data_IF_800185289366
#
_entry.id   IF_800185289366
#
_cell.length_a   1.000
_cell.length_b   1.000
_cell.length_c   1.000
_cell.angle_alpha   90.00
_cell.angle_beta   90.00
_cell.angle_gamma   90.00
#
_symmetry.space_group_name_H-M   'P 1'
#
loop_
_entity.id
_entity.type
_entity.pdbx_description
1 polymer ?
#
# COMPACT_ATOMS: atom_id res chain seq x y z
N UNK A 1 -2.13 -17.47 -14.22
CA UNK A 1 -1.69 -17.22 -13.07
C UNK A 1 -1.82 -16.98 -11.80
N UNK A 2 -1.97 -18.17 -10.87
CA UNK A 2 -2.43 -18.27 -9.41
C UNK A 2 -1.21 -17.61 -8.96
N UNK A 3 -1.76 -16.62 -8.16
CA UNK A 3 -1.07 -15.62 -6.70
C UNK A 3 -1.42 -15.24 -5.80
N UNK A 4 -2.57 -15.91 -4.64
CA UNK A 4 -2.18 -15.43 -3.73
C UNK A 4 -2.11 -16.61 -2.43
N UNK A 5 -0.64 -16.27 -1.85
CA UNK A 5 -0.60 -16.53 -0.85
C UNK A 5 0.22 -15.98 0.27
N UNK A 6 -1.02 -16.30 1.55
CA UNK A 6 -1.06 -14.65 2.43
C UNK A 6 -0.10 -16.08 3.73
N UNK A 7 1.13 -15.52 4.45
CA UNK A 7 1.58 -16.28 5.41
C UNK A 7 1.97 -14.60 6.26
N UNK A 8 0.83 -14.37 7.47
CA UNK A 8 1.14 -13.47 7.94
C UNK A 8 2.02 -13.50 9.68
N UNK A 9 3.27 -13.34 9.53
CA UNK A 9 3.88 -13.31 11.26
C UNK A 9 4.43 -11.74 10.97
N UNK A 10 3.53 -10.95 11.62
CA UNK A 10 3.86 -9.83 11.81
C UNK A 10 4.76 -8.56 10.95
N UNK A 11 3.99 -8.78 9.99
CA UNK A 11 4.63 -7.45 8.99
C UNK A 11 4.02 -6.41 8.15
N UNK A 12 3.28 -5.88 9.51
CA UNK A 12 2.21 -4.43 9.03
C UNK A 12 1.93 -3.77 8.02
N UNK A 13 3.20 -3.42 8.07
CA UNK A 13 3.73 -2.30 6.62
C UNK A 13 4.08 -3.00 5.17
N UNK A 14 4.28 -4.29 4.82
CA UNK A 14 4.03 -5.04 4.18
C UNK A 14 2.39 -4.90 3.41
N UNK A 15 1.54 -5.55 4.35
CA UNK A 15 0.09 -4.98 4.03
C UNK A 15 -0.52 -3.67 3.69
N UNK A 16 -0.10 -2.95 4.65
CA UNK A 16 -0.63 -1.30 4.40
C UNK A 16 0.20 -1.22 2.66
N UNK A 17 1.65 -1.86 2.73
CA UNK A 17 2.31 -1.13 1.00
C UNK A 17 1.10 -1.59 0.15
N UNK A 18 1.11 -2.97 0.40
CA UNK A 18 -0.14 -3.47 -1.08
C UNK A 18 -1.32 -2.68 -0.91
N UNK A 19 -1.80 -2.25 0.25
CA UNK A 19 -3.49 -1.74 0.19
C UNK A 19 -3.05 -0.30 -0.43
N UNK A 20 -2.01 0.07 -0.31
CA UNK A 20 -1.63 1.80 -0.42
C UNK A 20 -1.27 1.80 -2.06
N UNK A 21 -0.72 0.44 -2.60
CA UNK A 21 -0.06 0.23 -4.04
C UNK A 21 -1.73 0.18 -4.54
N UNK A 22 -2.57 -0.90 -3.98
CA UNK A 22 -4.55 -0.68 -4.62
C UNK A 22 -4.67 0.46 -4.67
N UNK A 23 -4.73 1.56 -3.88
CA UNK A 23 -5.39 2.72 -3.79
C UNK A 23 -4.50 3.61 -4.65
N UNK A 24 -3.02 3.28 -5.15
CA UNK A 24 -2.45 4.23 -5.99
C UNK A 24 -2.84 4.01 -7.32
N UNK A 25 -3.23 2.64 -7.83
CA UNK A 25 -3.85 2.11 -8.97
C UNK A 25 -4.90 3.07 -9.46
N UNK A 26 -5.39 4.24 -8.42
CA UNK A 26 -6.67 5.03 -9.25
C UNK A 26 -5.99 6.20 -9.34
N UNK A 27 -4.93 5.98 -9.54
CA UNK A 27 -4.53 8.02 -9.23
C UNK A 27 -2.97 7.42 -10.13
N UNK A 28 -2.29 8.85 -10.40
CA UNK A 28 -0.72 8.62 -10.90
C UNK A 28 -0.02 8.52 -10.12
N UNK A 29 0.12 7.92 -9.11
CA UNK A 29 1.03 7.83 -8.28
C UNK A 29 1.18 5.84 -8.10
N UNK A 30 2.63 5.76 -7.70
CA UNK A 30 3.73 4.66 -7.01
C UNK A 30 3.96 4.78 -6.00
N UNK A 31 3.33 3.44 -5.60
CA UNK A 31 4.15 2.67 -3.90
C UNK A 31 4.98 1.77 -4.06
N UNK A 32 5.95 1.86 -3.71
CA UNK A 32 7.12 0.67 -3.51
C UNK A 32 7.60 0.11 -1.88
N UNK A 33 7.33 -1.11 -1.64
CA UNK A 33 7.67 -1.37 -0.61
C UNK A 33 9.25 -2.54 -0.73
N UNK A 34 10.31 -1.50 0.27
CA UNK A 34 11.60 -2.51 0.29
C UNK A 34 11.60 -3.22 1.41
N UNK A 35 12.15 -4.63 1.35
CA UNK A 35 11.67 -5.50 2.77
C UNK A 35 12.85 -5.40 2.96
N UNK A 36 13.72 -5.24 2.63
CA UNK A 36 15.44 -5.02 3.31
C UNK A 36 15.39 -4.12 4.22
N UNK A 37 14.85 -2.94 4.02
CA UNK A 37 15.00 -1.79 4.90
C UNK A 37 13.51 -1.52 6.01
N UNK A 38 12.72 -2.68 5.42
CA UNK A 38 11.39 -2.44 6.03
C UNK A 38 11.08 -0.76 5.69
N UNK A 39 11.12 -0.43 4.76
CA UNK A 39 10.14 1.20 4.45
C UNK A 39 9.20 1.26 3.22
N UNK A 40 8.70 1.94 2.93
CA UNK A 40 7.24 2.63 2.19
C UNK A 40 7.72 3.75 1.46
N UNK A 41 8.38 3.76 0.14
CA UNK A 41 8.49 4.71 -0.90
C UNK A 41 7.27 5.47 -2.07
N UNK A 42 6.85 6.28 -1.32
CA UNK A 42 5.34 6.82 -2.53
C UNK A 42 6.28 7.90 -3.46
N UNK A 43 5.51 7.32 -4.67
CA UNK A 43 6.15 8.56 -5.86
C UNK A 43 5.04 9.00 -6.28
N UNK A 44 4.78 10.17 -5.86
CA UNK A 44 3.28 11.16 -6.73
C UNK A 44 3.24 12.33 -6.13
N UNK A 45 2.15 13.32 -6.49
CA UNK A 45 2.07 13.95 -6.56
C UNK A 45 1.58 14.39 -4.47
N UNK A 46 1.83 15.34 -4.15
CA UNK A 46 1.74 15.29 -2.47
C UNK A 46 0.36 15.30 -2.47
N UNK A 47 -0.51 16.18 -3.13
CA UNK A 47 -1.73 16.21 -3.10
C UNK A 47 -2.75 15.07 -2.98
N UNK A 48 -1.76 14.00 -3.77
CA UNK A 48 -2.68 12.36 -4.33
C UNK A 48 -1.81 11.64 -2.49
N UNK A 49 -1.06 12.20 -1.95
CA UNK A 49 -0.13 11.25 -0.44
C UNK A 49 -1.71 11.12 0.39
N UNK A 50 -2.55 12.38 0.36
CA UNK A 50 -3.38 12.28 1.64
C UNK A 50 -4.43 11.79 1.17
N UNK A 51 -4.85 12.00 0.05
CA UNK A 51 -6.08 10.74 -0.59
C UNK A 51 -5.70 9.64 -0.72
N UNK A 52 -4.41 8.74 -0.98
CA UNK A 52 -4.00 7.64 -1.05
C UNK A 52 -4.54 6.79 0.21
N UNK A 53 -3.83 7.74 1.45
CA UNK A 53 -3.62 7.50 2.54
C UNK A 53 -4.64 6.88 3.00
N UNK A 54 -6.25 8.32 3.14
CA UNK A 54 -7.56 8.10 3.38
C UNK A 54 -8.23 6.81 2.89
N UNK A 55 -8.03 6.38 1.29
CA UNK A 55 -8.45 5.23 0.95
C UNK A 55 -7.88 4.14 1.54
N UNK A 56 -6.50 3.83 1.54
CA UNK A 56 -5.84 2.80 2.66
C UNK A 56 -6.43 2.15 3.60
N UNK A 57 -7.05 3.73 4.37
CA UNK A 57 -7.68 3.03 5.81
C UNK A 57 -8.90 2.77 5.31
N UNK A 58 -9.70 3.63 4.52
CA UNK A 58 -11.21 2.95 4.34
C UNK A 58 -10.96 1.50 3.78
N UNK A 59 -10.17 0.60 2.89
CA UNK A 59 -9.83 -0.51 2.78
C UNK A 59 -9.56 -1.41 4.28
N UNK A 60 -8.82 -0.77 5.18
CA UNK A 60 -8.57 -1.50 6.21
C UNK A 60 -9.90 -1.52 7.23
N UNK A 61 -10.75 -0.35 6.79
CA UNK A 61 -11.81 -0.38 7.40
C UNK A 61 -12.76 -1.47 7.13
N UNK A 62 -12.84 -1.69 6.23
CA UNK A 62 -13.66 -2.68 5.63
C UNK A 62 -13.66 -3.85 5.39
N UNK A 63 -12.33 -4.78 6.15
CA UNK A 63 -12.20 -5.76 6.28
C UNK A 63 -12.21 -5.47 7.51
#
# INVERSE_FOLDING_TARGET
MDGLNIKVKNNSLAVISKLMHNACAKYECSVIYNAETNTVKFSGDDSLRSLVIEDTMNLFKKN
#
